data_IF_688306601742
#
_entry.id   IF_688306601742
#
_cell.length_a   1.000
_cell.length_b   1.000
_cell.length_c   1.000
_cell.angle_alpha   90.00
_cell.angle_beta   90.00
_cell.angle_gamma   90.00
#
_symmetry.space_group_name_H-M   'P 1'
#
loop_
_entity.id
_entity.type
_entity.pdbx_description
1 polymer ?
#
# COMPACT_ATOMS: atom_id res chain seq x y z
N UNK A 1 16.71 28.42 -32.13
CA UNK A 1 17.74 29.13 -31.19
C UNK A 1 17.62 29.95 -29.87
N UNK A 2 17.66 29.76 -28.84
CA UNK A 2 18.24 28.88 -28.07
C UNK A 2 18.05 28.88 -26.31
N UNK A 3 16.35 28.40 -26.14
CA UNK A 3 16.05 28.18 -24.60
C UNK A 3 17.46 28.53 -23.65
N UNK A 4 16.85 29.20 -22.63
CA UNK A 4 16.80 29.91 -21.36
C UNK A 4 16.71 28.94 -20.10
N UNK A 5 17.12 27.62 -19.90
CA UNK A 5 16.64 27.17 -18.99
C UNK A 5 18.14 27.14 -17.85
N UNK A 6 18.25 28.29 -16.81
CA UNK A 6 18.74 27.14 -15.68
C UNK A 6 18.83 28.55 -14.55
N UNK A 7 18.09 27.69 -13.49
CA UNK A 7 17.77 28.34 -12.37
C UNK A 7 18.01 27.23 -11.68
N UNK A 8 18.91 27.34 -10.47
CA UNK A 8 18.94 26.71 -9.25
C UNK A 8 19.48 25.63 -8.86
N UNK A 9 20.59 25.35 -8.90
CA UNK A 9 21.57 24.52 -8.08
C UNK A 9 22.99 24.88 -8.15
N UNK A 10 23.23 25.30 -7.07
CA UNK A 10 24.64 25.53 -6.20
C UNK A 10 24.94 26.28 -5.10
N UNK A 11 24.47 26.80 -4.36
CA UNK A 11 25.57 27.09 -3.33
C UNK A 11 24.94 26.37 -1.83
N UNK A 12 25.50 25.43 -1.58
CA UNK A 12 25.34 24.83 -0.47
C UNK A 12 26.70 25.64 0.41
N UNK A 13 26.31 26.83 1.38
CA UNK A 13 26.58 27.22 2.13
C UNK A 13 25.54 27.96 3.63
N UNK A 14 24.87 26.62 4.32
CA UNK A 14 24.33 27.40 5.24
C UNK A 14 25.05 27.91 6.43
N UNK A 15 25.10 29.29 6.84
CA UNK A 15 24.39 29.52 7.94
C UNK A 15 26.02 29.29 9.10
N UNK A 16 26.85 30.54 9.16
CA UNK A 16 27.68 30.51 10.49
C UNK A 16 26.81 31.87 11.59
N UNK A 17 26.07 30.72 12.41
CA UNK A 17 25.62 32.10 13.50
C UNK A 17 25.78 31.11 14.76
N UNK A 18 26.66 31.38 15.88
CA UNK A 18 27.07 31.08 17.35
C UNK A 18 25.78 31.83 18.00
N UNK A 19 25.33 30.51 18.84
CA UNK A 19 24.34 31.44 19.88
C UNK A 19 23.60 30.81 20.83
N UNK A 20 24.37 29.63 21.90
CA UNK A 20 23.84 29.69 23.31
C UNK A 20 22.48 29.28 23.72
N UNK A 21 21.87 27.50 23.58
CA UNK A 21 21.00 26.98 24.27
C UNK A 21 20.37 25.85 24.21
N UNK A 22 20.57 25.87 25.48
CA UNK A 22 20.88 23.90 25.76
C UNK A 22 19.50 23.39 25.67
N UNK A 23 19.15 22.99 24.69
CA UNK A 23 17.66 21.96 25.14
C UNK A 23 17.98 20.59 24.24
N UNK A 24 17.82 19.63 25.35
CA UNK A 24 17.94 18.44 25.05
C UNK A 24 16.59 17.31 24.68
N UNK A 25 16.36 17.38 23.48
CA UNK A 25 15.00 16.44 23.40
C UNK A 25 15.94 15.45 22.27
N UNK A 26 15.89 14.44 22.88
CA UNK A 26 16.29 12.94 22.34
C UNK A 26 14.97 12.49 21.82
N UNK A 27 14.96 12.39 20.57
CA UNK A 27 13.92 10.90 19.93
C UNK A 27 14.75 10.19 18.92
N UNK A 28 14.82 8.82 19.14
CA UNK A 28 15.33 7.81 18.22
C UNK A 28 14.60 7.62 17.32
N UNK A 29 14.99 8.05 16.02
CA UNK A 29 14.11 7.25 14.71
C UNK A 29 14.90 6.46 14.04
N UNK A 30 14.76 4.97 14.68
CA UNK A 30 14.67 3.69 14.24
C UNK A 30 14.02 4.13 13.11
N UNK A 31 14.39 3.29 11.86
CA UNK A 31 13.17 3.38 11.03
C UNK A 31 12.67 1.81 10.81
N UNK A 32 11.83 1.45 11.35
CA UNK A 32 10.46 0.63 11.44
C UNK A 32 11.22 -0.35 11.00
N UNK A 33 11.42 -1.27 12.22
CA UNK A 33 11.17 -2.82 11.88
C UNK A 33 9.39 -3.02 12.13
N UNK A 34 8.43 -3.62 10.91
CA UNK A 34 7.42 -3.78 11.39
C UNK A 34 7.12 -5.00 12.46
N UNK A 35 7.67 -5.37 13.35
CA UNK A 35 7.25 -6.28 14.33
C UNK A 35 6.40 -5.41 15.09
N UNK A 36 4.63 -5.80 14.71
CA UNK A 36 3.63 -5.74 15.86
C UNK A 36 3.02 -7.51 14.41
N UNK A 37 3.01 -8.59 14.38
CA UNK A 37 2.09 -9.47 14.10
C UNK A 37 1.43 -9.68 15.10
N UNK A 38 0.83 -9.51 15.45
CA UNK A 38 -0.37 -9.74 16.11
C UNK A 38 -0.98 -11.20 15.17
N UNK A 39 -0.34 -12.56 16.02
CA UNK A 39 -0.58 -13.01 15.70
C UNK A 39 -2.00 -13.39 17.41
N UNK A 40 -3.51 -14.08 16.80
CA UNK A 40 -3.76 -14.65 17.99
C UNK A 40 -5.49 -14.98 17.75
N UNK A 41 -5.95 -14.68 16.50
CA UNK A 41 -7.18 -14.83 16.63
C UNK A 41 -6.93 -15.28 15.19
N UNK A 42 -7.64 -16.66 14.99
CA UNK A 42 -8.19 -17.55 13.87
C UNK A 42 -8.64 -16.71 12.83
N UNK A 43 -7.45 -16.02 12.15
CA UNK A 43 -7.63 -15.52 10.85
C UNK A 43 -6.86 -16.59 9.70
N UNK A 44 -8.82 -16.43 7.95
CA UNK A 44 -8.17 -16.92 7.19
C UNK A 44 -8.10 -15.85 5.92
N UNK A 45 -6.28 -16.31 5.91
CA UNK A 45 -5.79 -15.22 4.72
C UNK A 45 -6.10 -16.51 3.49
N UNK A 46 -6.16 -15.60 2.60
CA UNK A 46 -6.79 -16.21 0.86
C UNK A 46 -5.47 -14.87 0.07
N UNK A 47 -4.80 -15.57 -0.77
CA UNK A 47 -4.19 -15.05 -1.67
C UNK A 47 -4.70 -15.21 -3.20
N UNK A 48 -4.83 -13.93 -3.88
CA UNK A 48 -5.60 -13.80 -4.89
C UNK A 48 -4.66 -13.12 -6.17
N UNK A 49 -4.77 -13.46 -7.59
CA UNK A 49 -3.73 -12.87 -8.57
C UNK A 49 -5.02 -12.26 -9.36
N UNK A 50 -4.66 -10.82 -9.88
CA UNK A 50 -5.97 -10.37 -10.42
C UNK A 50 -4.92 -9.44 -11.68
N UNK A 51 -5.23 -9.57 -12.69
CA UNK A 51 -4.59 -8.84 -14.28
C UNK A 51 -5.41 -7.52 -14.09
N UNK A 52 -4.56 -6.61 -14.75
CA UNK A 52 -5.29 -5.40 -15.31
C UNK A 52 -5.07 -4.31 -14.58
N UNK A 53 -5.14 -4.66 -13.43
CA UNK A 53 -4.58 -3.30 -12.53
C UNK A 53 -3.57 -2.41 -12.75
N UNK A 54 -3.76 -1.11 -12.97
CA UNK A 54 -2.59 -0.71 -14.02
C UNK A 54 -2.30 0.82 -12.51
N UNK A 55 -2.92 1.15 -12.17
CA UNK A 55 -2.91 2.11 -10.92
C UNK A 55 -3.85 2.45 -9.90
N UNK A 56 -3.40 3.32 -8.88
CA UNK A 56 -3.34 3.60 -7.50
C UNK A 56 -5.09 3.26 -7.09
N UNK A 57 -5.85 3.69 -8.06
CA UNK A 57 -6.92 4.15 -7.77
C UNK A 57 -7.65 3.06 -7.80
N UNK A 58 -7.22 2.35 -9.29
CA UNK A 58 -8.10 1.36 -9.53
C UNK A 58 -7.65 0.05 -8.02
N UNK A 59 -6.70 0.21 -7.56
CA UNK A 59 -6.30 -0.76 -6.44
C UNK A 59 -7.38 -0.65 -5.24
N UNK A 60 -7.73 0.86 -5.15
CA UNK A 60 -8.68 1.37 -4.24
C UNK A 60 -10.13 1.21 -4.28
N UNK A 61 -10.38 1.25 -5.49
CA UNK A 61 -11.71 0.54 -5.90
C UNK A 61 -12.20 -1.34 -5.99
N UNK A 62 -10.64 -2.06 -6.16
CA UNK A 62 -11.25 -3.20 -6.51
C UNK A 62 -10.66 -3.64 -4.23
N UNK A 63 -10.33 -3.08 -3.63
CA UNK A 63 -9.84 -2.47 -2.21
C UNK A 63 -11.29 -2.64 -1.35
N UNK A 64 -12.12 -1.61 -1.94
CA UNK A 64 -13.46 -1.37 -1.04
C UNK A 64 -14.37 -2.35 -1.61
N UNK A 65 -14.50 -2.48 -2.93
CA UNK A 65 -15.49 -4.05 -3.09
C UNK A 65 -15.23 -4.97 -2.72
N UNK A 66 -13.84 -5.57 -2.06
CA UNK A 66 -13.87 -7.29 -1.47
C UNK A 66 -13.71 -6.53 -0.54
N UNK A 67 -13.06 -5.47 0.70
CA UNK A 67 -14.10 -5.35 2.01
C UNK A 67 -15.12 -4.95 2.13
N UNK A 68 -15.90 -5.16 1.83
CA UNK A 68 -17.55 -4.64 1.94
C UNK A 68 -18.17 -6.58 1.83
N UNK A 69 -17.89 -7.20 2.01
CA UNK A 69 -17.71 -9.09 1.70
C UNK A 69 -18.03 -9.28 3.00
N UNK A 70 -19.00 -9.78 3.66
CA UNK A 70 -19.07 -10.53 4.81
C UNK A 70 -18.22 -11.23 5.44
N UNK A 71 -17.16 -10.57 6.64
CA UNK A 71 -16.22 -11.89 7.20
C UNK A 71 -14.93 -10.91 6.56
N UNK A 72 -14.61 -10.27 5.85
CA UNK A 72 -13.40 -9.59 5.37
C UNK A 72 -13.14 -8.45 6.68
N UNK A 73 -12.37 -8.53 7.22
CA UNK A 73 -11.59 -7.61 8.26
C UNK A 73 -10.29 -6.75 7.94
N UNK A 74 -9.50 -7.27 6.47
CA UNK A 74 -8.54 -6.29 6.43
C UNK A 74 -8.16 -6.57 4.65
N UNK A 75 -7.95 -5.94 3.87
CA UNK A 75 -7.46 -6.45 2.61
C UNK A 75 -5.79 -6.01 2.03
N UNK A 76 -5.17 -6.50 1.77
CA UNK A 76 -3.84 -5.97 1.21
C UNK A 76 -3.86 -6.13 -0.02
N UNK A 77 -3.09 -5.06 -1.15
CA UNK A 77 -3.14 -5.27 -2.64
C UNK A 77 -1.46 -4.65 -3.07
N UNK A 78 -0.58 -5.56 -3.07
CA UNK A 78 0.74 -5.90 -4.08
C UNK A 78 0.25 -5.33 -5.31
N UNK A 79 0.66 -4.15 -5.66
CA UNK A 79 -0.01 -3.82 -7.02
C UNK A 79 1.73 -4.25 -8.18
N UNK A 80 1.35 -4.44 -9.05
CA UNK A 80 1.88 -4.85 -10.02
C UNK A 80 1.89 -4.12 -11.10
N UNK A 81 2.54 -2.85 -11.96
CA UNK A 81 1.47 -1.86 -12.98
C UNK A 81 2.47 -2.40 -14.08
N UNK A 82 1.15 -3.23 -14.88
CA UNK A 82 1.61 -4.11 -16.06
C UNK A 82 1.62 -5.39 -15.99
N UNK A 83 1.40 -6.25 -14.63
CA UNK A 83 1.67 -7.53 -14.99
C UNK A 83 0.48 -7.69 -14.19
N UNK A 84 0.56 -8.47 -12.59
CA UNK A 84 -0.13 -9.52 -12.31
C UNK A 84 -0.28 -9.03 -11.13
N UNK A 85 -1.53 -8.34 -10.19
CA UNK A 85 -0.93 -8.05 -9.48
C UNK A 85 -1.86 -8.90 -7.89
N UNK A 86 -0.89 -8.98 -6.78
CA UNK A 86 -1.59 -9.87 -5.80
C UNK A 86 -2.24 -9.29 -4.92
N UNK A 87 -3.44 -9.70 -4.59
CA UNK A 87 -4.51 -9.24 -3.19
C UNK A 87 -4.56 -10.55 -1.89
N UNK A 88 -4.28 -9.88 -1.08
CA UNK A 88 -4.02 -10.99 0.30
C UNK A 88 -5.96 -10.47 0.86
N UNK A 89 -6.66 -11.29 1.24
CA UNK A 89 -7.55 -10.75 2.06
C UNK A 89 -7.55 -11.68 3.46
N UNK A 90 -7.72 -10.97 4.35
CA UNK A 90 -8.00 -11.19 5.91
C UNK A 90 -9.26 -11.40 6.40
N UNK A 91 -9.62 -12.32 6.63
CA UNK A 91 -10.88 -12.56 6.95
C UNK A 91 -11.39 -13.19 8.27
N UNK A 92 -12.01 -13.28 9.34
CA UNK A 92 -12.70 -13.98 10.06
C UNK A 92 -13.52 -15.21 10.22
N UNK A 93 -14.14 -15.32 8.90
CA UNK A 93 -14.69 -16.27 8.31
C UNK A 93 -14.47 -16.44 6.82
N UNK A 94 -15.07 -18.24 6.29
CA UNK A 94 -14.31 -18.45 4.62
C UNK A 94 -15.03 -17.79 4.03
N UNK A 95 -14.44 -17.05 3.59
CA UNK A 95 -15.24 -16.17 2.29
C UNK A 95 -14.74 -17.27 0.88
N UNK A 96 -16.06 -17.42 0.11
CA UNK A 96 -16.20 -18.06 -1.10
C UNK A 96 -15.31 -17.42 -1.97
N UNK A 97 -14.55 -17.85 -2.68
CA UNK A 97 -13.69 -17.02 -3.98
C UNK A 97 -14.83 -16.57 -4.72
N UNK A 98 -15.75 -17.56 -5.07
CA UNK A 98 -16.67 -16.75 -6.35
C UNK A 98 -17.53 -15.32 -5.53
N UNK A 99 -17.44 -15.22 -4.71
CA UNK A 99 -17.84 -13.69 -4.25
C UNK A 99 -16.92 -12.90 -4.20
N UNK A 100 -15.57 -13.04 -4.06
CA UNK A 100 -14.08 -12.19 -4.17
C UNK A 100 -13.92 -12.31 -6.03
N UNK A 101 -14.30 -13.44 -6.60
CA UNK A 101 -13.99 -12.92 -8.02
C UNK A 101 -15.30 -12.17 -8.39
N UNK A 102 -16.91 -12.72 -8.10
CA UNK A 102 -17.74 -11.08 -8.62
C UNK A 102 -17.65 -9.85 -7.91
N UNK A 103 -16.91 -9.49 -7.05
CA UNK A 103 -16.26 -8.09 -6.76
C UNK A 103 -15.32 -7.99 -7.32
N UNK A 104 -13.83 -8.44 -7.75
CA UNK A 104 -13.07 -8.36 -8.68
C UNK A 104 -13.98 -7.91 -10.60
N UNK A 105 -14.97 -8.50 -10.61
CA UNK A 105 -14.99 -9.04 -11.94
C UNK A 105 -16.22 -7.17 -12.41
N UNK A 106 -16.89 -6.91 -10.64
CA UNK A 106 -17.95 -5.55 -11.16
C UNK A 106 -16.49 -4.86 -10.52
N UNK A 107 -15.70 -4.35 -9.91
CA UNK A 107 -14.57 -3.21 -10.16
C UNK A 107 -14.09 -3.52 -11.90
N UNK A 108 -14.67 -4.80 -12.63
CA UNK A 108 -13.19 -4.71 -13.78
C UNK A 108 -12.82 -5.26 -14.26
N UNK A 109 -12.09 -6.38 -13.62
CA UNK A 109 -11.34 -7.07 -13.32
C UNK A 109 -11.45 -8.30 -13.78
N UNK A 110 -9.90 -8.90 -13.86
CA UNK A 110 -10.09 -10.37 -13.93
C UNK A 110 -9.52 -11.28 -12.91
N UNK A 111 -9.29 -12.34 -11.93
CA UNK A 111 -8.79 -13.23 -11.35
C UNK A 111 -8.24 -14.30 -11.87
N UNK A 112 -7.08 -14.13 -11.88
CA UNK A 112 -6.28 -15.08 -12.86
C UNK A 112 -5.89 -16.32 -11.93
N UNK A 113 -6.09 -16.16 -10.38
CA UNK A 113 -5.39 -17.70 -9.65
C UNK A 113 -6.14 -16.98 -7.97
N UNK A 114 -6.46 -18.22 -7.47
CA UNK A 114 -7.32 -18.33 -6.06
C UNK A 114 -6.53 -19.38 -5.16
#
# INVERSE_FOLDING_TARGET
>A
MTIHTDLGLTDTNNACACGTGGHAHGHAAEAGTPALQTAGAEVIRAHYSVNGMTCNHCVASVTEEVSALDGVDSVSVDLNAGGTSRIMVVSSKPVPEDQVRAAVTEAGYTLVQA
#
